data_IF_883233116057
#
_entry.id   IF_883233116057
#
_cell.length_a   1.000
_cell.length_b   1.000
_cell.length_c   1.000
_cell.angle_alpha   90.00
_cell.angle_beta   90.00
_cell.angle_gamma   90.00
#
_symmetry.space_group_name_H-M   'P 1'
#
loop_
_entity.id
_entity.type
_entity.pdbx_description
1 polymer ?
#
# COMPACT_ATOMS: atom_id res chain seq x y z
N UNK A 1 5.09 -7.02 -12.24
CA UNK A 1 5.41 -6.29 -11.82
C UNK A 1 4.34 -5.46 -11.29
N UNK A 2 4.04 -5.12 -9.72
CA UNK A 2 3.15 -4.22 -8.93
C UNK A 2 3.36 -3.23 -8.70
N UNK A 3 1.95 -2.26 -8.78
CA UNK A 3 1.46 -1.36 -9.04
C UNK A 3 1.39 -1.10 -7.40
N UNK A 4 1.39 -0.15 -6.46
CA UNK A 4 1.26 0.39 -5.16
C UNK A 4 0.84 1.52 -5.07
N UNK A 5 -1.06 1.92 -4.54
CA UNK A 5 -1.53 3.36 -5.13
C UNK A 5 -1.89 3.96 -3.67
N UNK A 6 -1.63 4.75 -3.06
CA UNK A 6 -1.90 5.45 -1.82
C UNK A 6 -2.67 6.64 -2.37
N UNK A 7 -4.06 6.89 -1.53
CA UNK A 7 -4.76 7.83 -1.24
C UNK A 7 -4.57 8.59 -0.17
N UNK A 8 -4.06 9.78 -0.33
CA UNK A 8 -4.04 10.46 1.20
C UNK A 8 -5.20 11.68 1.29
N UNK A 9 -6.09 11.13 2.70
CA UNK A 9 -6.85 11.84 2.84
C UNK A 9 -6.56 12.67 4.47
N UNK A 10 -7.95 13.16 4.50
CA UNK A 10 -7.21 14.56 5.92
C UNK A 10 -7.11 13.76 7.26
N UNK A 11 -7.81 12.26 7.58
CA UNK A 11 -7.35 11.83 9.52
C UNK A 11 -7.03 10.35 8.42
N UNK A 12 -7.58 9.76 7.62
CA UNK A 12 -7.36 8.81 7.09
C UNK A 12 -6.34 8.68 5.39
N UNK A 13 -5.46 7.75 5.62
CA UNK A 13 -4.99 7.52 4.42
C UNK A 13 -5.83 6.04 3.88
N UNK A 14 -5.30 5.37 2.30
CA UNK A 14 -6.15 4.39 1.87
C UNK A 14 -4.83 3.71 0.92
N UNK A 15 -4.49 2.82 0.96
CA UNK A 15 -3.14 2.29 -0.03
C UNK A 15 -4.03 0.51 -0.22
N UNK A 16 -3.72 0.34 -1.44
CA UNK A 16 -3.47 -1.13 -2.34
C UNK A 16 -2.14 -1.64 -3.24
N UNK A 17 -2.18 -2.42 -3.30
CA UNK A 17 -1.55 -3.41 -4.00
C UNK A 17 -2.11 -4.35 -5.40
N UNK A 18 -1.59 -3.63 -6.15
CA UNK A 18 -2.42 -4.56 -7.38
C UNK A 18 -0.96 -5.04 -8.67
N UNK A 19 -1.69 -6.14 -9.04
CA UNK A 19 -0.60 -7.17 -10.19
C UNK A 19 -1.10 -6.23 -11.75
N UNK A 20 0.34 -5.94 -11.96
CA UNK A 20 -0.01 -4.43 -13.19
C UNK A 20 -0.64 -5.53 -14.17
N UNK A 21 -0.61 -6.95 -14.59
CA UNK A 21 -0.62 -7.67 -15.49
C UNK A 21 -2.25 -8.33 -15.20
N UNK A 22 -2.37 -8.57 -14.35
CA UNK A 22 -3.34 -9.21 -13.89
C UNK A 22 -4.83 -8.14 -13.45
N UNK A 23 -4.90 -7.61 -13.18
CA UNK A 23 -5.53 -6.68 -12.51
C UNK A 23 -6.17 -7.28 -10.49
N UNK A 24 -5.48 -8.12 -10.48
CA UNK A 24 -6.03 -8.46 -9.45
C UNK A 24 -5.24 -7.61 -8.05
N UNK A 25 -5.85 -7.92 -7.11
CA UNK A 25 -5.38 -7.01 -6.06
C UNK A 25 -4.46 -7.81 -5.03
N UNK A 26 -3.33 -7.75 -4.32
CA UNK A 26 -2.59 -8.47 -3.83
C UNK A 26 -3.17 -7.96 -2.50
N UNK A 27 -3.20 -6.72 -2.09
CA UNK A 27 -3.70 -6.09 -1.32
C UNK A 27 -4.97 -5.60 -1.43
N UNK A 28 -5.85 -5.70 -1.31
CA UNK A 28 -7.45 -4.90 -1.83
C UNK A 28 -7.41 -3.63 -0.45
N UNK A 29 -8.14 -2.51 -1.46
CA UNK A 29 -7.88 -1.06 -0.71
C UNK A 29 -8.07 -1.06 0.75
N UNK A 30 -7.21 -0.37 1.62
CA UNK A 30 -6.85 -1.00 3.01
C UNK A 30 -7.02 0.50 3.62
N UNK A 31 -7.74 0.92 5.05
CA UNK A 31 -7.21 2.43 5.64
C UNK A 31 -5.68 2.04 6.28
N UNK A 32 -5.54 3.33 6.75
CA UNK A 32 -4.51 3.35 7.70
C UNK A 32 -4.50 4.53 8.39
N UNK A 33 -3.63 5.09 10.02
CA UNK A 33 -4.15 5.97 10.19
C UNK A 33 -3.30 7.07 10.30
N UNK A 34 -3.29 7.94 10.03
CA UNK A 34 -2.19 9.43 9.76
C UNK A 34 -1.52 9.55 11.39
N UNK A 35 -0.76 8.11 11.75
CA UNK A 35 -0.12 8.33 12.69
C UNK A 35 1.80 7.43 12.58
N UNK A 36 2.48 7.54 14.06
CA UNK A 36 3.11 6.15 13.48
C UNK A 36 2.71 5.08 13.54
N UNK A 37 2.11 4.53 14.18
CA UNK A 37 1.05 3.00 13.78
C UNK A 37 0.61 2.80 12.65
N UNK A 38 -0.13 3.97 11.65
CA UNK A 38 -0.72 3.42 10.46
C UNK A 38 0.57 3.51 9.58
N UNK A 39 1.58 4.30 9.58
CA UNK A 39 2.96 4.40 8.91
C UNK A 39 3.41 3.17 8.83
N UNK A 40 3.74 2.53 9.89
CA UNK A 40 4.48 1.21 10.36
C UNK A 40 3.62 0.07 9.78
N UNK A 41 2.35 0.13 9.75
CA UNK A 41 1.39 -0.70 9.22
C UNK A 41 1.64 -0.65 8.02
N UNK A 42 1.20 0.35 7.08
CA UNK A 42 1.48 0.51 5.97
C UNK A 42 2.77 -0.25 5.29
N UNK A 43 4.44 -0.04 6.43
CA UNK A 43 5.81 0.31 5.70
C UNK A 43 5.63 -1.39 5.67
N UNK A 44 5.49 -1.91 6.95
CA UNK A 44 5.03 -3.43 7.24
C UNK A 44 4.36 -4.16 6.23
N UNK A 45 3.46 -3.95 5.34
CA UNK A 45 2.56 -4.59 4.40
C UNK A 45 2.99 -4.44 3.12
N UNK A 46 3.72 -3.30 3.44
CA UNK A 46 4.48 -2.83 2.05
C UNK A 46 5.94 -3.63 1.44
N UNK A 47 6.38 -4.31 2.49
CA UNK A 47 7.82 -5.08 2.89
C UNK A 47 7.53 -5.62 1.95
N UNK A 48 6.88 -6.81 1.48
CA UNK A 48 7.29 -8.23 0.61
C UNK A 48 7.11 -7.47 -1.10
N UNK A 49 6.82 -6.56 -1.27
CA UNK A 49 6.55 -5.83 -2.64
C UNK A 49 7.44 -4.92 -2.89
N UNK A 50 8.46 -4.26 -1.93
CA UNK A 50 9.61 -3.43 -2.06
C UNK A 50 10.60 -3.86 -2.65
N UNK A 51 10.79 -5.34 -2.79
CA UNK A 51 12.07 -5.78 -2.50
C UNK A 51 12.85 -5.78 -4.14
N UNK A 52 12.36 -5.48 -4.87
CA UNK A 52 13.29 -5.20 -6.64
C UNK A 52 12.01 -3.85 -6.79
N UNK A 53 11.28 -3.27 -6.44
CA UNK A 53 10.47 -2.03 -6.49
C UNK A 53 11.68 -0.78 -6.56
N UNK A 54 11.07 0.56 -6.88
CA UNK A 54 11.98 1.52 -6.87
C UNK A 54 11.08 2.56 -6.28
N UNK A 55 10.56 2.06 -4.47
CA UNK A 55 10.10 3.25 -4.32
C UNK A 55 11.07 4.18 -3.56
#
# INVERSE_FOLDING_TARGET
MKLVGIDVGKNSHHFCVMDKETGEFNITPSSFSNNKEGFDFLINSLKPYSKKSIL
#
